data_IF_220480009946
#
_entry.id   IF_220480009946
#
_cell.length_a   1.000
_cell.length_b   1.000
_cell.length_c   1.000
_cell.angle_alpha   90.00
_cell.angle_beta   90.00
_cell.angle_gamma   90.00
#
_symmetry.space_group_name_H-M   'P 1'
#
loop_
_entity.id
_entity.type
_entity.pdbx_description
1 polymer ?
#
# COMPACT_ATOMS: atom_id res chain seq x y z
N UNK A 1 57.23 12.48 -4.70
CA UNK A 1 56.62 13.25 -5.61
C UNK A 1 56.31 14.57 -5.64
N UNK A 2 56.59 15.66 -5.97
CA UNK A 2 56.27 16.80 -5.73
C UNK A 2 54.72 17.05 -5.58
N UNK A 3 54.93 17.92 -3.97
CA UNK A 3 52.96 17.99 -3.65
C UNK A 3 52.11 18.44 -4.85
N UNK A 4 53.02 19.53 -5.68
CA UNK A 4 51.94 20.09 -7.13
C UNK A 4 51.70 19.30 -7.74
N UNK A 5 52.32 18.31 -8.28
CA UNK A 5 52.49 17.36 -9.25
C UNK A 5 51.05 15.95 -8.77
N UNK A 6 50.53 16.02 -7.12
CA UNK A 6 49.63 15.05 -6.68
C UNK A 6 48.58 15.83 -6.73
N UNK A 7 48.73 17.26 -6.54
CA UNK A 7 47.65 17.65 -6.74
C UNK A 7 46.90 17.80 -7.85
N UNK A 8 48.06 17.84 -8.98
CA UNK A 8 47.22 18.00 -10.60
C UNK A 8 46.56 16.55 -10.76
N UNK A 9 47.34 15.56 -10.08
CA UNK A 9 46.68 14.25 -10.32
C UNK A 9 45.41 13.90 -9.90
N UNK A 10 44.97 14.58 -8.85
CA UNK A 10 43.80 14.14 -7.91
C UNK A 10 43.01 15.06 -9.32
N UNK A 11 43.37 16.08 -9.43
CA UNK A 11 42.30 17.37 -9.87
C UNK A 11 42.02 16.84 -11.61
N UNK A 12 42.96 15.70 -11.88
CA UNK A 12 42.70 15.17 -12.87
C UNK A 12 41.65 13.55 -12.96
N UNK A 13 42.03 13.22 -11.75
CA UNK A 13 41.47 12.09 -11.58
C UNK A 13 41.44 11.85 -9.76
N UNK A 14 40.32 12.10 -9.50
CA UNK A 14 40.17 12.15 -7.53
C UNK A 14 40.21 10.84 -7.28
N UNK A 15 40.23 9.66 -8.34
CA UNK A 15 40.04 8.36 -7.21
C UNK A 15 41.50 7.81 -7.51
N UNK A 16 42.49 8.56 -7.66
CA UNK A 16 43.71 8.28 -7.24
C UNK A 16 44.19 8.73 -5.85
N UNK A 17 43.06 8.84 -5.15
CA UNK A 17 43.34 9.64 -3.62
C UNK A 17 43.30 7.81 -2.79
N UNK A 18 43.13 7.05 -3.12
CA UNK A 18 42.82 5.45 -3.00
C UNK A 18 44.55 4.54 -2.79
N UNK A 19 45.15 5.53 -3.90
CA UNK A 19 46.76 4.92 -3.73
C UNK A 19 47.68 5.97 -3.78
N UNK A 20 47.81 6.68 -2.41
CA UNK A 20 48.24 7.84 -2.42
C UNK A 20 48.09 7.23 -0.30
N UNK A 21 49.82 7.29 -0.12
CA UNK A 21 49.63 6.57 1.12
C UNK A 21 50.21 8.13 2.02
N UNK A 22 48.88 7.65 3.08
CA UNK A 22 48.75 9.17 4.19
C UNK A 22 48.52 10.39 3.62
N UNK A 23 47.23 10.73 2.85
CA UNK A 23 47.12 11.39 2.01
C UNK A 23 46.95 12.79 2.86
N UNK A 24 47.07 13.94 2.95
CA UNK A 24 46.81 15.32 3.49
C UNK A 24 45.44 15.62 3.57
N UNK A 25 44.56 16.12 4.02
CA UNK A 25 43.38 16.77 4.79
C UNK A 25 42.77 17.74 3.23
N UNK A 26 44.06 18.60 2.78
CA UNK A 26 43.95 19.57 1.94
C UNK A 26 43.80 18.44 0.52
N UNK A 27 44.39 17.18 0.47
CA UNK A 27 44.68 16.32 -0.70
C UNK A 27 43.20 15.71 -0.63
N UNK A 28 42.99 15.10 0.33
CA UNK A 28 41.46 14.80 0.74
C UNK A 28 40.03 15.47 0.41
N UNK A 29 40.19 16.53 0.86
CA UNK A 29 38.84 17.70 0.69
C UNK A 29 39.12 18.13 -1.07
N UNK A 30 40.02 18.19 -1.61
CA UNK A 30 40.65 18.31 -3.22
C UNK A 30 39.62 17.38 -3.95
N UNK A 31 39.69 16.03 -3.55
CA UNK A 31 39.27 14.75 -4.22
C UNK A 31 37.88 14.75 -3.89
N UNK A 32 37.51 14.88 -2.81
CA UNK A 32 35.84 15.09 -2.62
C UNK A 32 34.85 15.94 -3.45
N UNK A 33 36.20 17.28 -3.54
CA UNK A 33 35.21 18.32 -4.31
C UNK A 33 34.92 18.08 -5.26
N UNK A 34 36.13 17.29 -6.30
CA UNK A 34 36.11 16.82 -7.62
C UNK A 34 35.16 15.52 -7.88
N UNK A 35 35.21 14.77 -7.29
CA UNK A 35 33.82 13.56 -6.94
C UNK A 35 33.74 13.26 -5.63
N UNK A 36 32.35 13.05 -5.15
CA UNK A 36 32.29 13.42 -3.47
C UNK A 36 31.62 11.99 -2.92
N UNK A 37 32.01 10.54 -4.17
CA UNK A 37 32.30 9.68 -4.10
C UNK A 37 33.26 8.56 -3.37
N UNK A 38 34.50 9.59 -3.80
CA UNK A 38 35.99 9.36 -3.41
C UNK A 38 36.10 8.97 -1.52
N UNK A 39 34.64 9.53 -1.14
CA UNK A 39 34.90 9.58 0.87
C UNK A 39 34.94 7.74 0.73
N UNK A 40 34.37 6.98 -0.01
CA UNK A 40 35.14 5.11 0.26
C UNK A 40 36.08 5.10 0.69
N UNK A 41 37.19 5.99 0.26
CA UNK A 41 38.83 5.55 -0.14
C UNK A 41 39.25 6.15 0.90
N UNK A 42 38.37 7.26 1.92
CA UNK A 42 38.93 8.07 3.22
C UNK A 42 38.70 7.31 3.86
N UNK A 43 39.87 7.04 4.91
CA UNK A 43 39.90 6.66 6.17
C UNK A 43 39.34 7.69 7.57
N UNK A 44 38.39 7.07 8.14
CA UNK A 44 38.12 8.15 9.20
C UNK A 44 37.80 10.07 8.70
N UNK A 45 37.13 10.03 7.90
CA UNK A 45 36.60 11.31 7.35
C UNK A 45 36.29 12.36 8.26
N UNK A 46 36.52 13.55 8.22
CA UNK A 46 35.96 14.94 9.35
C UNK A 46 34.53 15.19 8.61
N UNK A 47 34.07 15.50 9.68
CA UNK A 47 32.53 16.33 9.52
C UNK A 47 32.21 17.07 8.41
N UNK A 48 33.55 17.92 8.01
CA UNK A 48 33.64 18.87 6.68
C UNK A 48 33.29 17.79 5.78
N UNK A 49 34.75 16.87 5.33
CA UNK A 49 34.47 16.27 4.36
C UNK A 49 33.43 15.30 4.07
N UNK A 50 32.69 14.93 5.16
CA UNK A 50 31.59 13.75 4.70
C UNK A 50 30.32 14.98 4.55
N UNK A 51 30.54 16.55 5.05
CA UNK A 51 29.41 17.19 4.61
C UNK A 51 29.57 17.35 2.65
N UNK A 52 30.89 17.63 2.52
CA UNK A 52 31.01 18.08 1.17
C UNK A 52 30.84 17.05 0.19
N UNK A 53 31.03 15.52 1.06
CA UNK A 53 30.77 14.68 -0.40
C UNK A 53 29.68 14.49 -0.04
N UNK A 54 28.35 14.56 0.57
CA UNK A 54 27.17 15.06 -0.07
C UNK A 54 26.73 16.13 -0.73
N UNK A 55 27.15 17.20 -0.04
CA UNK A 55 27.04 18.24 -1.03
C UNK A 55 27.37 18.35 -2.71
N UNK A 56 28.55 17.67 -2.69
CA UNK A 56 28.81 16.89 -4.45
C UNK A 56 27.98 15.93 -4.57
N UNK A 57 27.70 14.59 -4.02
CA UNK A 57 27.02 13.92 -4.52
C UNK A 57 26.53 12.96 -3.63
N UNK A 58 24.47 13.47 -3.84
CA UNK A 58 24.40 12.44 -2.38
C UNK A 58 24.51 11.44 -2.40
N UNK A 59 24.62 9.99 -2.51
CA UNK A 59 24.80 8.98 -2.37
C UNK A 59 26.21 8.51 -2.07
N UNK A 60 26.72 9.55 -1.74
CA UNK A 60 27.92 9.62 -0.58
C UNK A 60 26.92 9.42 0.32
N UNK A 61 26.43 9.47 0.80
CA UNK A 61 25.82 8.49 2.66
C UNK A 61 25.68 7.20 2.93
N UNK A 62 26.18 6.38 1.76
CA UNK A 62 26.43 5.29 1.91
C UNK A 62 27.68 5.10 2.70
N UNK A 63 28.57 5.67 2.10
CA UNK A 63 30.40 5.64 3.07
C UNK A 63 30.21 6.47 3.65
N UNK A 64 28.84 6.86 4.87
CA UNK A 64 28.69 7.37 6.24
C UNK A 64 28.56 6.66 6.70
N UNK A 65 29.35 6.47 8.10
CA UNK A 65 28.70 5.51 9.17
C UNK A 65 27.69 5.58 10.27
N UNK A 66 27.61 7.30 10.27
CA UNK A 66 27.01 7.76 11.12
C UNK A 66 26.39 9.29 11.04
N UNK A 67 25.46 9.23 10.17
CA UNK A 67 25.37 10.53 9.59
C UNK A 67 24.00 11.07 10.06
N UNK A 68 24.52 12.69 9.77
CA UNK A 68 23.41 13.07 11.29
C UNK A 68 21.90 13.27 10.56
N UNK A 69 21.35 13.52 10.97
CA UNK A 69 19.63 13.79 10.89
C UNK A 69 19.66 14.85 9.56
N UNK A 70 20.33 16.12 9.74
CA UNK A 70 20.22 17.03 8.65
C UNK A 70 20.81 16.18 7.23
N UNK A 71 22.30 15.07 6.95
CA UNK A 71 22.55 14.75 5.97
C UNK A 71 21.33 14.12 5.66
N UNK A 72 20.79 13.29 6.27
CA UNK A 72 19.72 11.69 6.02
C UNK A 72 18.46 12.89 5.22
N UNK A 73 18.11 14.14 5.75
CA UNK A 73 17.36 14.68 5.25
C UNK A 73 17.31 15.27 3.78
N UNK A 74 18.61 15.55 3.96
CA UNK A 74 19.34 16.06 2.63
C UNK A 74 19.06 15.45 1.28
N UNK A 75 19.78 14.25 2.04
CA UNK A 75 19.55 12.91 0.99
C UNK A 75 17.91 12.78 0.99
N UNK A 76 17.38 12.26 1.61
CA UNK A 76 16.21 12.24 1.43
C UNK A 76 14.96 13.19 0.67
N UNK A 77 15.52 14.23 0.47
CA UNK A 77 14.64 15.36 -0.45
C UNK A 77 15.26 15.20 -1.64
N UNK A 78 16.68 15.15 -2.23
CA UNK A 78 16.69 14.66 -3.44
C UNK A 78 15.95 13.37 -4.11
N UNK A 79 14.96 12.32 -3.38
CA UNK A 79 14.39 11.32 -3.70
C UNK A 79 14.37 10.23 -2.52
N UNK A 80 12.97 9.66 -2.72
CA UNK A 80 12.91 9.26 -0.90
C UNK A 80 13.63 7.19 -1.36
N UNK A 81 14.56 6.77 -2.54
CA UNK A 81 14.74 6.05 -2.76
C UNK A 81 16.32 6.09 -2.40
N UNK A 82 16.85 6.99 -1.78
CA UNK A 82 17.57 7.12 -1.02
C UNK A 82 18.21 6.17 0.06
N UNK A 83 17.40 6.14 0.31
CA UNK A 83 17.02 5.41 2.24
C UNK A 83 17.49 4.70 2.20
N UNK A 84 17.65 3.48 0.58
CA UNK A 84 18.63 2.39 0.69
C UNK A 84 19.58 2.49 1.46
N UNK A 85 20.17 3.45 1.21
CA UNK A 85 21.92 3.41 1.59
C UNK A 85 22.19 4.53 2.73
N UNK A 86 21.02 4.75 3.42
CA UNK A 86 20.87 5.19 5.12
C UNK A 86 21.27 4.46 5.74
N UNK A 87 22.35 4.25 6.47
CA UNK A 87 22.43 3.21 7.88
C UNK A 87 21.47 4.13 9.34
N UNK A 88 20.55 3.00 9.86
CA UNK A 88 19.55 3.46 10.80
C UNK A 88 18.93 5.17 10.24
N UNK A 89 17.96 5.25 9.39
CA UNK A 89 17.02 6.22 9.46
C UNK A 89 16.34 6.50 10.58
N UNK A 90 16.22 7.78 11.15
CA UNK A 90 15.34 8.17 11.84
C UNK A 90 13.55 8.22 11.26
N UNK A 91 13.03 7.96 12.32
CA UNK A 91 11.26 8.21 12.16
C UNK A 91 10.56 9.67 11.40
N UNK A 92 11.44 10.20 11.39
CA UNK A 92 11.51 11.72 10.80
C UNK A 92 12.24 12.18 9.71
N UNK A 93 13.04 10.78 9.05
CA UNK A 93 13.31 10.76 7.78
C UNK A 93 12.60 9.78 7.23
N UNK A 94 12.41 8.99 7.62
CA UNK A 94 11.53 7.90 7.11
C UNK A 94 10.23 8.63 6.67
N UNK A 95 9.66 9.19 7.54
CA UNK A 95 8.03 9.89 7.44
C UNK A 95 8.26 10.95 6.24
N UNK A 96 9.68 12.06 6.09
CA UNK A 96 9.76 12.73 4.88
C UNK A 96 9.34 12.00 3.40
N UNK A 97 10.32 10.39 3.37
CA UNK A 97 10.60 9.52 2.19
C UNK A 97 9.28 8.76 1.89
N UNK A 98 7.94 8.51 2.86
CA UNK A 98 6.80 8.37 3.13
C UNK A 98 6.21 9.23 2.31
N UNK A 99 5.88 10.53 2.59
CA UNK A 99 5.30 11.89 2.23
C UNK A 99 5.49 11.55 0.91
N UNK A 100 6.52 11.26 -0.08
CA UNK A 100 7.01 10.95 -1.80
C UNK A 100 6.35 10.43 -2.07
N UNK A 101 6.88 8.88 -0.94
CA UNK A 101 6.20 7.56 -1.87
C UNK A 101 5.90 6.42 -0.74
N UNK A 102 4.86 6.05 -0.66
CA UNK A 102 3.89 5.20 0.90
C UNK A 102 5.18 3.67 0.74
N UNK A 103 5.86 3.68 -0.45
CA UNK A 103 6.50 2.19 -0.44
C UNK A 103 8.17 2.59 0.47
N UNK A 104 8.51 3.62 0.61
CA UNK A 104 9.85 3.82 1.68
C UNK A 104 9.41 3.43 2.66
N UNK A 105 8.51 2.89 2.97
CA UNK A 105 7.89 2.66 4.54
C UNK A 105 8.64 0.71 4.53
N UNK A 106 9.02 0.01 2.91
CA UNK A 106 10.29 -0.43 3.17
C UNK A 106 11.51 -1.00 3.96
N UNK A 107 11.76 0.17 4.13
CA UNK A 107 12.79 0.90 5.21
C UNK A 107 12.50 1.04 6.22
N UNK A 108 11.60 1.23 7.03
CA UNK A 108 11.49 1.48 8.21
C UNK A 108 11.39 0.38 9.19
N UNK A 109 12.81 0.03 10.24
CA UNK A 109 12.34 -1.78 11.06
C UNK A 109 11.01 -1.19 11.59
N UNK A 110 10.33 -2.65 11.96
CA UNK A 110 9.04 -2.17 13.11
C UNK A 110 8.24 -0.94 12.81
N UNK A 111 7.85 -0.42 11.44
CA UNK A 111 7.29 1.21 11.77
C UNK A 111 5.90 0.87 12.69
N UNK A 112 5.87 2.10 13.53
CA UNK A 112 4.37 2.63 13.91
C UNK A 112 3.45 2.15 13.13
N UNK A 113 2.27 2.64 14.09
CA UNK A 113 0.90 2.44 12.88
C UNK A 113 0.87 3.91 12.47
N UNK A 114 1.24 4.66 13.15
CA UNK A 114 1.15 5.86 11.91
C UNK A 114 2.31 5.97 11.26
N UNK A 115 3.54 5.46 11.00
CA UNK A 115 3.75 5.83 10.09
C UNK A 115 3.28 4.30 8.22
N UNK A 116 2.82 3.51 8.88
CA UNK A 116 1.95 2.47 8.23
C UNK A 116 0.60 2.54 7.66
N UNK A 117 -0.18 3.47 8.51
CA UNK A 117 -0.95 4.52 7.54
C UNK A 117 -0.70 5.94 6.93
N UNK A 118 0.14 6.16 7.53
CA UNK A 118 0.98 7.61 6.17
C UNK A 118 1.42 6.42 4.99
N UNK A 119 1.72 5.05 4.80
CA UNK A 119 1.98 4.84 3.50
C UNK A 119 1.12 4.23 3.29
N UNK A 120 0.55 3.57 3.37
CA UNK A 120 -0.83 3.12 2.47
C UNK A 120 -2.08 3.86 2.30
N UNK A 121 -2.16 5.07 3.42
CA UNK A 121 -2.67 6.07 2.24
C UNK A 121 -2.05 7.18 1.05
N UNK A 122 -0.52 7.09 0.90
CA UNK A 122 -0.05 7.12 -0.11
C UNK A 122 -0.02 6.70 -1.65
N UNK A 123 0.45 4.83 -0.76
CA UNK A 123 0.27 3.49 -2.08
C UNK A 123 -0.70 2.95 -1.55
N UNK A 124 -1.56 2.66 -1.41
CA UNK A 124 -2.50 1.45 -0.81
C UNK A 124 -1.75 -0.14 -0.74
N UNK A 125 -0.57 -0.33 -2.15
CA UNK A 125 -0.36 -1.32 -2.19
C UNK A 125 1.17 -1.46 -1.50
N UNK A 126 1.40 0.29 -0.90
CA UNK A 126 2.87 -0.16 0.44
C UNK A 126 2.28 -1.25 1.52
N UNK A 127 1.02 -1.77 1.70
CA UNK A 127 0.88 -2.79 2.89
C UNK A 127 1.72 -3.79 2.69
N UNK A 128 2.08 -4.51 1.06
CA UNK A 128 3.01 -5.32 0.47
C UNK A 128 4.33 -5.66 1.69
N UNK A 129 4.84 -4.17 2.38
CA UNK A 129 5.95 -4.17 2.88
C UNK A 129 6.09 -3.92 4.30
N UNK A 130 4.94 -4.20 4.54
CA UNK A 130 4.86 -4.63 5.98
C UNK A 130 4.17 -5.91 6.65
N UNK A 131 5.17 -6.17 6.92
CA UNK A 131 5.56 -7.85 7.75
C UNK A 131 3.83 -8.20 8.64
N UNK A 132 3.48 -7.14 9.67
CA UNK A 132 2.51 -7.22 10.40
C UNK A 132 1.43 -6.08 10.43
N UNK A 133 0.77 -5.90 9.84
CA UNK A 133 0.19 -4.55 9.70
C UNK A 133 -0.94 -4.57 10.74
N UNK A 134 -1.34 -3.53 11.27
CA UNK A 134 -1.88 -3.55 12.03
C UNK A 134 -3.75 -2.95 11.95
N UNK A 135 -4.47 -3.83 12.57
CA UNK A 135 -5.99 -4.17 11.68
C UNK A 135 -6.69 -2.22 11.22
N UNK A 136 -6.43 -0.91 11.36
CA UNK A 136 -6.55 -0.31 11.22
C UNK A 136 -6.03 0.09 9.90
N UNK A 137 -4.64 -0.56 9.59
CA UNK A 137 -3.78 -0.41 8.34
C UNK A 137 -4.17 -1.12 7.08
N UNK A 138 -4.58 -1.92 7.75
CA UNK A 138 -5.50 -3.38 6.66
C UNK A 138 -6.94 -2.36 6.53
N UNK A 139 -7.63 -2.46 7.23
CA UNK A 139 -8.74 -1.52 6.67
C UNK A 139 -8.87 -0.13 6.06
N UNK A 140 -7.69 0.24 6.04
CA UNK A 140 -7.18 1.67 5.56
C UNK A 140 -6.99 1.44 4.04
N UNK A 141 -5.93 0.45 3.58
CA UNK A 141 -5.53 0.30 2.24
C UNK A 141 -6.74 -0.88 1.51
N UNK A 142 -7.50 -1.44 1.99
CA UNK A 142 -9.13 -1.97 1.65
C UNK A 142 -9.98 -0.94 1.26
N UNK A 143 -10.19 0.06 1.93
CA UNK A 143 -10.78 1.04 2.04
C UNK A 143 -10.46 1.61 0.37
N UNK A 144 -9.34 2.04 0.00
CA UNK A 144 -8.50 3.08 -0.78
C UNK A 144 -8.99 1.88 -2.48
N UNK A 145 -8.04 0.12 -1.90
CA UNK A 145 -8.21 -0.26 -2.70
C UNK A 145 -8.71 -1.67 -2.51
N UNK A 146 -9.75 -2.82 -2.47
CA UNK A 146 -10.39 -3.87 -2.51
C UNK A 146 -8.70 -5.07 -2.87
N UNK A 147 -7.92 -4.28 -4.03
CA UNK A 147 -6.98 -5.13 -4.56
C UNK A 147 -5.46 -5.23 -3.34
N UNK A 148 -6.15 -4.46 -2.34
CA UNK A 148 -4.68 -4.49 -1.48
C UNK A 148 -4.65 -5.84 -0.15
N UNK A 149 -5.90 -6.34 -0.41
CA UNK A 149 -6.50 -7.66 0.13
C UNK A 149 -5.42 -8.57 -0.24
N UNK A 150 -4.70 -8.79 -1.42
CA UNK A 150 -4.00 -10.20 -2.02
C UNK A 150 -2.63 -9.67 -0.84
N UNK A 151 -2.49 -8.77 -0.63
CA UNK A 151 -0.92 -8.63 -0.19
C UNK A 151 -1.03 -9.00 1.56
N UNK A 152 -2.27 -9.07 1.91
CA UNK A 152 -2.19 -9.30 3.45
C UNK A 152 -2.08 -10.68 3.96
N UNK A 153 -1.57 -11.24 4.71
CA UNK A 153 -1.35 -12.94 4.53
C UNK A 153 -2.56 -13.43 5.42
N UNK A 154 -2.99 -12.40 6.29
CA UNK A 154 -3.83 -12.68 7.82
C UNK A 154 -4.69 -11.55 8.03
N UNK A 155 -6.13 -11.46 6.56
CA UNK A 155 -6.62 -10.19 7.38
C UNK A 155 -7.48 -10.30 8.06
N UNK A 156 -7.86 -8.94 8.83
CA UNK A 156 -9.49 -9.51 9.94
C UNK A 156 -10.23 -9.77 9.44
N UNK A 157 -11.35 -10.11 9.75
CA UNK A 157 -12.46 -10.48 9.07
C UNK A 157 -13.36 -8.92 8.88
N UNK A 158 -13.40 -7.84 9.58
CA UNK A 158 -13.65 -6.33 8.86
C UNK A 158 -12.74 -5.91 7.98
N UNK A 159 -11.51 -6.16 7.95
CA UNK A 159 -11.06 -6.14 6.69
C UNK A 159 -11.55 -7.02 5.17
N UNK A 160 -11.60 -7.77 5.36
CA UNK A 160 -12.31 -8.94 4.14
C UNK A 160 -13.79 -8.08 4.27
N UNK A 161 -14.18 -8.06 5.09
CA UNK A 161 -15.73 -7.30 4.69
C UNK A 161 -16.04 -6.00 4.27
N UNK A 162 -15.04 -5.43 4.78
CA UNK A 162 -14.55 -3.62 3.67
C UNK A 162 -14.91 -4.51 2.32
N UNK A 163 -12.91 -4.73 2.33
CA UNK A 163 -13.18 -5.39 0.71
C UNK A 163 -14.06 -5.82 -0.21
N UNK A 164 -14.98 -6.73 0.43
CA UNK A 164 -16.03 -7.41 -0.30
C UNK A 164 -17.21 -6.32 -0.71
N UNK A 165 -17.28 -5.44 0.73
CA UNK A 165 -18.22 -4.22 0.38
C UNK A 165 -17.90 -3.35 -0.77
N UNK A 166 -16.74 -3.46 -1.23
CA UNK A 166 -15.98 -2.63 -2.23
C UNK A 166 -15.95 -2.95 -3.77
N UNK A 167 -16.09 -4.46 -3.36
CA UNK A 167 -15.67 -5.07 -4.65
C UNK A 167 -16.15 -6.57 -4.36
N UNK A 168 -17.18 -6.94 -5.08
CA UNK A 168 -17.17 -8.85 -5.22
C UNK A 168 -15.89 -9.10 -5.41
N UNK A 169 -15.10 -9.17 -6.38
CA UNK A 169 -13.94 -9.76 -6.81
C UNK A 169 -12.71 -9.91 -5.53
N UNK A 170 -13.10 -8.89 -4.15
CA UNK A 170 -12.04 -9.65 -3.52
C UNK A 170 -12.29 -10.38 -2.59
N UNK A 171 -13.62 -10.95 -2.91
CA UNK A 171 -13.76 -12.93 -2.76
C UNK A 171 -12.73 -13.82 -2.88
N UNK A 172 -11.72 -13.75 -4.53
CA UNK A 172 -11.00 -14.38 -4.71
C UNK A 172 -9.89 -14.41 -4.16
N UNK A 173 -9.26 -13.48 -3.32
CA UNK A 173 -7.99 -13.28 -2.18
C UNK A 173 -8.11 -13.96 -0.72
N UNK A 174 -9.88 -14.73 -0.51
CA UNK A 174 -9.77 -14.81 1.02
C UNK A 174 -9.78 -16.38 0.46
N UNK A 175 -8.51 -17.21 1.44
CA UNK A 175 -8.20 -18.22 1.41
C UNK A 175 -9.40 -19.19 2.55
N UNK A 176 -9.41 -18.59 3.62
CA UNK A 176 -10.41 -19.14 4.64
C UNK A 176 -12.18 -19.09 4.36
N UNK A 177 -12.48 -19.15 3.63
CA UNK A 177 -13.76 -19.57 3.25
C UNK A 177 -14.83 -20.12 3.30
N UNK A 178 -14.68 -19.97 4.91
CA UNK A 178 -16.38 -20.97 5.26
C UNK A 178 -17.72 -20.76 4.63
N UNK A 179 -18.76 -21.52 5.32
CA UNK A 179 -19.88 -21.11 4.66
C UNK A 179 -20.65 -19.64 5.60
N UNK A 180 -20.34 -19.68 6.87
CA UNK A 180 -20.98 -18.87 7.20
C UNK A 180 -20.60 -17.05 7.22
N UNK A 181 -19.16 -17.25 6.70
CA UNK A 181 -18.53 -16.16 5.92
C UNK A 181 -19.40 -16.04 4.71
N UNK A 182 -19.20 -16.49 3.65
CA UNK A 182 -20.25 -16.39 2.58
C UNK A 182 -21.65 -16.09 2.62
N UNK A 183 -22.38 -16.82 3.84
CA UNK A 183 -23.72 -15.71 4.08
C UNK A 183 -23.37 -14.43 4.29
N UNK A 184 -22.43 -14.01 5.10
CA UNK A 184 -22.00 -12.57 5.45
C UNK A 184 -21.74 -11.89 4.33
N UNK A 185 -21.23 -12.57 3.69
CA UNK A 185 -20.64 -12.05 2.34
C UNK A 185 -21.72 -11.62 1.58
N UNK A 186 -22.28 -12.57 1.32
CA UNK A 186 -23.54 -11.81 0.37
C UNK A 186 -24.25 -10.70 0.83
N UNK A 187 -24.40 -10.88 2.24
CA UNK A 187 -25.12 -9.78 3.22
C UNK A 187 -24.94 -8.34 2.90
N UNK A 188 -23.63 -8.24 2.89
CA UNK A 188 -22.71 -6.95 2.26
C UNK A 188 -22.89 -6.32 1.01
N UNK A 189 -22.62 -7.33 -0.04
CA UNK A 189 -22.63 -7.79 -1.26
C UNK A 189 -23.11 -9.06 -1.66
N UNK A 190 -23.97 -8.85 -2.51
CA UNK A 190 -24.88 -9.66 -3.46
C UNK A 190 -24.24 -10.27 -4.56
N UNK A 191 -23.14 -9.53 -5.39
CA UNK A 191 -23.06 -9.64 -5.93
C UNK A 191 -21.02 -10.83 -6.41
N UNK A 192 -20.82 -11.37 -5.20
CA UNK A 192 -19.99 -12.01 -4.49
C UNK A 192 -20.88 -13.47 -4.78
N UNK A 193 -22.29 -14.10 -5.25
CA UNK A 193 -22.63 -14.66 -5.97
C UNK A 193 -22.12 -15.52 -7.54
N UNK A 194 -21.59 -14.50 -8.21
CA UNK A 194 -20.96 -14.62 -9.06
C UNK A 194 -19.72 -15.75 -9.06
N UNK A 195 -18.95 -15.45 -7.61
CA UNK A 195 -17.77 -16.07 -7.64
C UNK A 195 -18.08 -17.72 -6.89
N UNK A 196 -19.53 -17.70 -6.68
CA UNK A 196 -19.73 -18.83 -5.16
C UNK A 196 -20.83 -19.58 -5.66
N UNK A 197 -21.69 -19.18 -6.63
CA UNK A 197 -22.75 -19.57 -6.98
C UNK A 197 -23.03 -21.17 -6.73
N UNK A 198 -21.94 -22.02 -7.00
CA UNK A 198 -21.88 -23.64 -6.65
C UNK A 198 -21.74 -23.95 -5.14
N UNK A 199 -21.42 -23.02 -4.42
CA UNK A 199 -21.24 -23.26 -2.52
C UNK A 199 -22.34 -22.61 -2.20
N UNK A 200 -23.21 -22.59 -2.60
CA UNK A 200 -24.33 -22.15 -1.60
C UNK A 200 -26.07 -23.08 -2.55
N UNK A 201 -26.88 -23.16 -1.95
CA UNK A 201 -27.96 -23.14 -2.04
C UNK A 201 -29.05 -22.23 -2.37
N UNK A 202 -30.08 -22.75 -2.73
CA UNK A 202 -30.86 -21.43 -3.26
C UNK A 202 -31.84 -21.09 -1.65
N UNK A 203 -32.55 -21.83 -0.95
CA UNK A 203 -32.57 -21.95 -0.06
C UNK A 203 -31.83 -20.88 0.97
N UNK A 204 -30.68 -21.00 1.57
CA UNK A 204 -29.67 -20.12 2.03
C UNK A 204 -29.84 -18.65 1.57
N UNK A 205 -29.84 -18.80 0.06
CA UNK A 205 -29.61 -17.34 -0.81
C UNK A 205 -30.83 -16.33 -0.03
N UNK A 206 -31.83 -17.23 -0.43
CA UNK A 206 -33.53 -16.86 0.26
C UNK A 206 -33.33 -16.61 1.49
N UNK A 207 -32.91 -17.30 2.41
CA UNK A 207 -32.73 -16.15 3.50
C UNK A 207 -31.97 -15.30 3.67
N UNK A 208 -30.68 -15.18 2.84
CA UNK A 208 -29.77 -13.96 2.88
C UNK A 208 -30.89 -12.35 2.65
N UNK A 209 -31.23 -13.21 1.23
CA UNK A 209 -32.00 -11.87 0.96
C UNK A 209 -33.55 -11.40 1.63
N UNK A 210 -34.13 -12.49 2.04
CA UNK A 210 -35.03 -11.90 3.35
C UNK A 210 -34.30 -11.30 4.18
N UNK A 211 -33.11 -11.41 5.29
CA UNK A 211 -32.43 -10.74 5.83
C UNK A 211 -31.94 -9.53 5.91
N UNK A 212 -31.66 -9.14 4.50
CA UNK A 212 -31.06 -7.89 4.15
C UNK A 212 -32.33 -7.28 3.52
N UNK A 213 -33.17 -7.51 2.64
CA UNK A 213 -34.23 -6.82 1.83
C UNK A 213 -35.16 -6.22 3.17
N UNK A 214 -35.22 -7.17 3.97
CA UNK A 214 -36.81 -7.02 4.92
C UNK A 214 -36.14 -5.57 5.63
N UNK A 215 -35.21 -4.72 5.20
CA UNK A 215 -34.56 -3.65 6.18
C UNK A 215 -35.07 -2.39 6.12
N UNK A 216 -35.24 -2.04 6.45
CA UNK A 216 -36.00 -0.27 5.86
C UNK A 216 -34.34 0.57 5.89
N UNK A 217 -33.77 0.21 6.71
CA UNK A 217 -31.97 1.16 6.20
C UNK A 217 -31.33 0.04 5.45
N UNK A 218 -31.82 -0.14 4.40
CA UNK A 218 -31.18 -1.05 3.30
C UNK A 218 -30.64 -0.51 2.11
N UNK A 219 -29.15 -0.67 1.61
CA UNK A 219 -28.56 0.28 1.03
C UNK A 219 -29.01 -0.11 -0.52
N UNK A 220 -29.31 1.11 -1.31
CA UNK A 220 -29.77 1.42 -2.30
C UNK A 220 -28.88 0.52 -3.47
N UNK A 221 -28.07 0.80 -3.38
CA UNK A 221 -26.35 -0.06 -3.73
C UNK A 221 -27.16 -1.67 -3.33
N UNK A 222 -27.14 -1.97 -3.19
CA UNK A 222 -27.48 -3.82 -2.81
C UNK A 222 -28.71 -4.17 -3.29
N UNK A 223 -29.77 -3.61 -3.29
CA UNK A 223 -31.08 -3.38 -4.18
C UNK A 223 -30.99 -3.83 -5.84
N UNK A 224 -30.23 -2.47 -6.05
CA UNK A 224 -29.60 -2.38 -7.68
C UNK A 224 -28.79 -3.42 -8.15
N UNK A 225 -28.11 -3.95 -7.35
CA UNK A 225 -27.54 -4.65 -7.54
C UNK A 225 -27.99 -6.05 -7.26
N UNK A 226 -28.63 -6.34 -6.80
CA UNK A 226 -29.92 -7.68 -6.71
C UNK A 226 -30.99 -7.75 -7.82
N UNK A 227 -31.30 -6.71 -8.04
CA UNK A 227 -32.38 -6.61 -9.58
C UNK A 227 -31.38 -6.91 -11.03
N UNK A 228 -30.20 -6.32 -10.98
CA UNK A 228 -29.00 -6.29 -12.06
C UNK A 228 -28.39 -7.53 -12.58
N UNK A 229 -28.15 -8.11 -10.83
CA UNK A 229 -27.32 -9.44 -10.83
C UNK A 229 -27.83 -10.72 -11.84
N UNK A 230 -27.62 -10.85 -12.82
CA UNK A 230 -27.83 -11.96 -14.32
C UNK A 230 -27.75 -13.37 -13.58
N UNK A 231 -27.10 -14.00 -12.36
CA UNK A 231 -26.83 -15.13 -11.85
C UNK A 231 -28.08 -15.19 -11.03
N UNK A 232 -28.95 -14.86 -10.84
CA UNK A 232 -29.94 -14.52 -9.67
C UNK A 232 -31.51 -14.28 -11.16
N UNK A 233 -31.98 -15.13 -11.35
CA UNK A 233 -33.24 -14.36 -12.48
C UNK A 233 -34.07 -15.36 -12.46
N UNK A 234 -35.19 -14.85 -13.05
CA UNK A 234 -36.67 -16.40 -13.28
C UNK A 234 -36.04 -17.57 -14.46
N UNK A 235 -35.27 -16.91 -14.81
CA UNK A 235 -35.12 -18.30 -15.91
C UNK A 235 -33.38 -18.73 -15.87
N UNK A 236 -33.01 -18.09 -14.91
CA UNK A 236 -31.25 -18.67 -14.45
C UNK A 236 -31.18 -19.96 -14.52
N UNK A 237 -30.30 -20.82 -15.22
CA UNK A 237 -29.67 -22.16 -14.79
C UNK A 237 -29.24 -22.18 -13.25
N UNK A 238 -28.96 -21.17 -12.92
CA UNK A 238 -28.12 -21.07 -11.52
C UNK A 238 -29.34 -21.32 -10.09
N UNK A 239 -29.91 -20.22 -10.16
CA UNK A 239 -30.60 -19.36 -9.21
C UNK A 239 -31.62 -19.16 -9.61
N UNK A 240 -33.02 -19.68 -9.37
CA UNK A 240 -34.65 -18.99 -10.12
C UNK A 240 -35.15 -18.68 -9.09
N UNK A 241 -34.99 -17.32 -9.26
CA UNK A 241 -36.00 -16.33 -8.40
C UNK A 241 -36.94 -14.92 -9.36
N UNK A 242 -37.93 -15.39 -9.13
CA UNK A 242 -38.41 -13.60 -9.71
C UNK A 242 -38.25 -12.49 -8.36
N UNK A 243 -37.72 -11.78 -8.96
CA UNK A 243 -37.05 -10.87 -7.81
C UNK A 243 -37.63 -9.57 -7.69
N UNK A 244 -38.86 -9.53 -8.56
CA UNK A 244 -39.89 -8.14 -8.49
C UNK A 244 -40.82 -8.92 -7.19
N UNK A 245 -41.39 -10.43 -7.32
CA UNK A 245 -42.37 -10.74 -6.57
C UNK A 245 -41.71 -11.30 -5.28
N UNK A 246 -40.36 -11.21 -5.17
CA UNK A 246 -39.79 -11.46 -4.10
C UNK A 246 -39.45 -10.12 -3.44
N UNK A 247 -39.19 -9.06 -3.73
CA UNK A 247 -39.32 -7.88 -2.99
C UNK A 247 -40.66 -7.69 -2.60
N UNK A 248 -41.65 -7.70 -3.71
CA UNK A 248 -42.79 -7.50 -3.04
C UNK A 248 -43.58 -8.45 -1.62
N UNK A 249 -43.02 -9.55 -1.49
CA UNK A 249 -43.51 -10.54 -0.65
C UNK A 249 -42.48 -10.16 0.42
N UNK A 250 -40.79 -10.10 0.48
CA UNK A 250 -39.94 -9.94 1.95
C UNK A 250 -39.86 -8.43 1.88
N UNK A 251 -39.75 -7.96 0.86
CA UNK A 251 -38.54 -6.22 0.97
C UNK A 251 -39.39 -5.66 1.72
N UNK A 252 -38.87 -4.31 2.46
CA UNK A 252 -39.20 -3.12 3.20
C UNK A 252 -39.93 -2.21 2.11
N UNK A 253 -40.60 -1.61 2.86
CA UNK A 253 -40.95 -0.01 2.03
C UNK A 253 -39.95 0.95 1.10
N UNK A 254 -38.81 0.58 1.70
CA UNK A 254 -37.51 1.13 1.39
C UNK A 254 -37.26 0.43 0.06
N UNK A 255 -37.23 -1.17 -0.08
CA UNK A 255 -36.89 -2.03 -0.86
C UNK A 255 -37.69 -1.97 -2.31
N UNK A 256 -39.23 -2.23 -1.86
CA UNK A 256 -39.84 -2.05 -2.71
C UNK A 256 -40.34 -0.44 -4.10
N UNK A 257 -39.92 0.61 -3.04
CA UNK A 257 -39.60 1.84 -3.70
C UNK A 257 -38.89 1.70 -5.07
N UNK A 258 -37.52 1.52 -4.29
CA UNK A 258 -36.45 1.47 -5.01
C UNK A 258 -36.84 0.64 -6.08
N UNK A 259 -37.26 -0.73 -6.32
CA UNK A 259 -37.51 -2.05 -7.46
C UNK A 259 -38.63 -1.00 -8.19
N UNK A 260 -39.35 -0.67 -7.57
CA UNK A 260 -40.46 0.13 -8.89
C UNK A 260 -39.91 0.87 -9.84
N UNK A 261 -38.96 2.34 -9.12
CA UNK A 261 -38.30 2.91 -9.76
C UNK A 261 -36.95 2.08 -10.75
N UNK A 262 -36.18 1.45 -10.13
CA UNK A 262 -35.33 0.60 -11.18
C UNK A 262 -36.26 0.05 -12.72
N UNK A 263 -37.47 -0.77 -12.10
CA UNK A 263 -38.27 -1.14 -13.37
C UNK A 263 -38.71 -0.03 -14.35
N UNK A 264 -39.12 1.02 -13.60
CA UNK A 264 -39.64 1.48 -14.39
C UNK A 264 -38.36 2.65 -15.71
N UNK A 265 -37.20 2.43 -15.27
CA UNK A 265 -35.85 2.70 -16.15
C UNK A 265 -36.15 2.11 -17.45
N UNK A 266 -36.61 0.55 -17.44
CA UNK A 266 -36.28 -0.11 -18.72
C UNK A 266 -37.40 -0.91 -19.21
N UNK A 267 -38.63 0.43 -19.06
CA UNK A 267 -39.84 0.25 -19.71
C UNK A 267 -39.67 1.60 -20.60
#
# INVERSE_FOLDING_TARGET
>A
MEKSKVIEMIKNNPNIIATINNPTDEMKLLAIKENGLVLEYINNPTREMQELAINNNIRAIKFINDPTEDMMIKAVNDGWSILDYIKNPTDKVIKLAINQAGWAIKYSKNPSEELQLLAVRKNYDSIKFIKQPYESVQEEAVKISYDALRYIDSPSYNTELIAIKNNEAAINFITNLDKNKILEFLKVNILVIKYIVKKISKDELEEVLKQVLSKEDVEEKYIRDFLNCNIIDRNSDYIAIDKMMFIYKYGSKTAKKIAVDEKLKIM
#
